data_IF_556960883117
#
_entry.id   IF_556960883117
#
_cell.length_a   1.000
_cell.length_b   1.000
_cell.length_c   1.000
_cell.angle_alpha   90.00
_cell.angle_beta   90.00
_cell.angle_gamma   90.00
#
_symmetry.space_group_name_H-M   'P 1'
#
loop_
_entity.id
_entity.type
_entity.pdbx_description
1 polymer ?
#
# COMPACT_ATOMS: atom_id res chain seq x y z
N UNK A 1 -37.64 17.19 -3.11
CA UNK A 1 -36.67 18.16 -1.95
C UNK A 1 -36.65 17.79 -0.89
N UNK A 2 -35.18 17.94 -0.12
CA UNK A 2 -34.15 17.82 0.75
C UNK A 2 -33.53 16.66 -0.02
N UNK A 3 -32.05 16.33 -0.30
CA UNK A 3 -31.10 17.21 -0.16
C UNK A 3 -30.38 16.15 0.89
N UNK A 4 -28.92 15.80 0.45
CA UNK A 4 -27.99 16.28 0.93
C UNK A 4 -27.38 15.58 2.43
N UNK A 5 -27.82 14.50 2.94
CA UNK A 5 -26.69 14.06 4.13
C UNK A 5 -26.39 12.55 3.92
N UNK A 6 -25.97 12.33 2.82
CA UNK A 6 -25.03 10.89 2.83
C UNK A 6 -23.78 10.97 1.64
N UNK A 7 -23.45 12.22 1.60
CA UNK A 7 -22.08 12.72 0.82
C UNK A 7 -21.25 13.03 2.25
N UNK A 8 -21.64 12.88 3.28
CA UNK A 8 -20.49 13.62 4.41
C UNK A 8 -20.11 12.58 5.19
N UNK A 9 -19.48 11.30 5.13
CA UNK A 9 -18.25 10.76 5.01
C UNK A 9 -17.33 10.75 4.39
N UNK A 10 -16.87 11.61 3.13
CA UNK A 10 -15.97 11.87 2.60
C UNK A 10 -15.59 13.30 3.38
N UNK A 11 -15.18 13.08 4.56
CA UNK A 11 -14.85 14.22 5.33
C UNK A 11 -13.68 13.96 5.11
N UNK A 12 -13.08 14.47 3.76
CA UNK A 12 -11.27 15.27 4.24
C UNK A 12 -10.79 15.29 5.93
N UNK A 13 -9.56 14.54 6.10
CA UNK A 13 -8.82 15.93 6.79
C UNK A 13 -8.04 16.88 6.15
N UNK A 14 -8.70 17.93 6.84
CA UNK A 14 -8.58 19.14 6.07
C UNK A 14 -7.08 19.31 7.19
N UNK A 15 -6.14 19.56 6.43
CA UNK A 15 -5.39 20.80 7.08
C UNK A 15 -4.59 20.20 8.22
N UNK A 16 -3.08 19.34 8.54
CA UNK A 16 -2.14 20.01 9.81
C UNK A 16 -0.94 19.91 8.80
N UNK A 17 -0.31 20.66 8.54
CA UNK A 17 1.19 20.88 7.90
C UNK A 17 1.46 21.79 6.55
N UNK A 18 0.86 22.90 6.65
CA UNK A 18 1.74 24.20 5.68
C UNK A 18 3.06 24.03 5.58
N UNK A 19 3.83 22.99 4.83
CA UNK A 19 4.57 23.41 4.72
C UNK A 19 5.13 23.11 3.11
N UNK A 20 4.72 24.32 2.12
CA UNK A 20 4.84 24.45 0.66
C UNK A 20 6.52 24.04 0.39
N UNK A 21 6.83 22.55 0.44
CA UNK A 21 8.11 22.17 -0.17
C UNK A 21 7.33 21.83 -1.58
N UNK A 22 7.17 22.75 -2.47
CA UNK A 22 7.44 22.80 -4.07
C UNK A 22 8.63 22.12 -4.60
N UNK A 23 8.37 20.63 -4.37
CA UNK A 23 9.26 19.90 -5.71
C UNK A 23 8.00 19.70 -6.35
N UNK A 24 8.62 20.14 -7.50
CA UNK A 24 8.15 19.70 -8.98
C UNK A 24 8.71 18.66 -9.46
N UNK A 25 7.39 17.78 -9.18
CA UNK A 25 7.61 16.20 -10.14
C UNK A 25 7.09 16.49 -11.53
N UNK A 26 7.99 16.07 -12.40
CA UNK A 26 8.08 16.20 -13.85
C UNK A 26 6.64 14.69 -14.55
N UNK A 27 6.34 15.56 -15.64
CA UNK A 27 5.73 14.35 -16.35
C UNK A 27 6.67 13.52 -17.12
N UNK A 28 6.43 12.04 -17.09
CA UNK A 28 7.25 10.76 -17.51
C UNK A 28 8.12 10.94 -16.49
N UNK A 29 8.76 11.24 -15.36
CA UNK A 29 9.46 10.88 -14.57
C UNK A 29 9.26 9.23 -13.80
N UNK A 30 9.74 8.34 -13.74
CA UNK A 30 10.04 7.11 -13.56
C UNK A 30 10.76 6.54 -12.39
N UNK A 31 10.65 5.83 -11.46
CA UNK A 31 11.07 5.17 -10.37
C UNK A 31 11.08 3.65 -10.68
N UNK A 32 12.03 2.66 -10.62
CA UNK A 32 12.09 1.31 -10.85
C UNK A 32 12.73 0.65 -9.90
N UNK A 33 11.88 0.18 -9.21
CA UNK A 33 12.14 -0.62 -7.86
C UNK A 33 12.54 -2.27 -8.02
N UNK A 34 13.83 -3.10 -7.93
CA UNK A 34 13.64 -4.52 -7.80
C UNK A 34 13.25 -4.74 -6.76
N UNK A 35 12.15 -5.70 -6.77
CA UNK A 35 11.15 -5.76 -5.31
C UNK A 35 11.78 -8.00 -5.19
N UNK A 36 12.26 -8.31 -4.02
CA UNK A 36 12.36 -9.72 -3.68
C UNK A 36 10.99 -9.91 -2.61
N UNK A 37 10.25 -10.38 -2.98
CA UNK A 37 9.36 -11.35 -1.69
C UNK A 37 9.52 -12.68 -1.25
N UNK A 38 9.79 -12.72 0.29
CA UNK A 38 9.76 -14.33 0.76
C UNK A 38 8.87 -14.40 1.88
N UNK A 39 8.22 -15.13 1.51
CA UNK A 39 7.06 -15.69 1.98
C UNK A 39 6.57 -16.88 2.54
N UNK A 40 6.35 -17.26 3.68
CA UNK A 40 5.95 -18.48 4.46
C UNK A 40 4.60 -18.85 4.26
N UNK A 41 4.58 -20.27 3.22
CA UNK A 41 2.91 -20.95 3.06
C UNK A 41 2.87 -20.98 3.91
N UNK A 42 1.07 -21.43 4.37
CA UNK A 42 0.33 -22.15 5.40
C UNK A 42 0.66 -23.82 5.22
N UNK A 43 1.91 -24.37 4.70
CA UNK A 43 1.70 -25.48 4.82
C UNK A 43 3.93 -25.43 5.30
N UNK A 44 4.07 -24.77 5.71
CA UNK A 44 5.35 -24.14 5.86
C UNK A 44 6.38 -23.78 5.31
N UNK A 45 6.28 -23.90 4.13
CA UNK A 45 7.26 -24.33 2.81
C UNK A 45 7.66 -22.97 2.50
N UNK A 46 8.65 -22.32 2.05
CA UNK A 46 9.36 -20.68 1.76
C UNK A 46 8.94 -20.46 0.01
N UNK A 47 8.77 -19.43 -0.42
CA UNK A 47 8.51 -19.14 -1.52
C UNK A 47 9.09 -17.58 -1.83
N UNK A 48 9.89 -17.80 -2.74
CA UNK A 48 10.81 -16.02 -3.02
C UNK A 48 10.04 -15.75 -4.67
N UNK A 49 9.61 -14.65 -4.75
CA UNK A 49 9.10 -13.77 -5.66
C UNK A 49 9.96 -12.66 -6.14
N UNK A 50 10.29 -12.31 -7.04
CA UNK A 50 11.43 -11.35 -7.75
C UNK A 50 10.50 -10.60 -8.39
N UNK A 51 10.48 -9.58 -8.69
CA UNK A 51 9.74 -8.56 -9.11
C UNK A 51 10.38 -7.21 -9.47
N UNK A 52 9.68 -6.54 -10.58
CA UNK A 52 10.34 -5.23 -10.94
C UNK A 52 8.63 -3.87 -10.55
N UNK A 53 8.61 -3.75 -9.49
CA UNK A 53 7.50 -2.28 -9.49
C UNK A 53 8.07 -1.12 -10.09
N UNK A 54 7.77 -0.73 -11.09
CA UNK A 54 7.48 0.31 -12.19
C UNK A 54 6.57 1.46 -11.80
N UNK A 55 7.30 2.54 -11.12
CA UNK A 55 6.35 4.01 -10.85
C UNK A 55 6.56 4.72 -11.99
N UNK A 56 5.57 5.59 -12.55
CA UNK A 56 5.31 6.35 -13.09
C UNK A 56 4.36 7.22 -13.66
N UNK A 57 4.91 8.51 -13.59
CA UNK A 57 4.08 10.33 -13.18
C UNK A 57 4.23 10.01 -14.45
N UNK A 58 2.51 9.95 -14.84
CA UNK A 58 2.16 10.07 -16.53
C UNK A 58 1.16 11.16 -16.32
N UNK A 59 0.73 12.52 -15.35
CA UNK A 59 0.35 13.56 -15.21
C UNK A 59 0.83 14.32 -13.56
N UNK A 60 0.42 15.83 -13.98
CA UNK A 60 1.31 16.51 -13.02
C UNK A 60 -0.09 17.49 -13.21
N UNK A 61 -1.07 17.86 -12.39
CA UNK A 61 -1.88 18.91 -12.49
C UNK A 61 -1.94 20.27 -11.88
N UNK A 62 -2.22 21.69 -12.42
CA UNK A 62 -2.24 22.91 -11.74
C UNK A 62 -2.21 22.56 -9.79
N UNK A 63 -3.28 21.89 -9.60
CA UNK A 63 -3.72 21.70 -8.11
C UNK A 63 -3.58 21.12 -7.51
N UNK A 64 -1.69 20.92 -7.64
CA UNK A 64 -1.22 19.77 -6.99
C UNK A 64 -1.25 18.24 -7.03
N UNK A 65 -2.13 17.47 -7.68
CA UNK A 65 -2.10 16.24 -8.23
C UNK A 65 -1.44 15.60 -8.37
N UNK A 66 -0.57 14.25 -8.59
CA UNK A 66 0.15 13.46 -10.00
C UNK A 66 -1.13 12.66 -10.03
N UNK A 67 -0.72 12.10 -11.37
CA UNK A 67 -0.73 11.11 -11.52
C UNK A 67 0.16 10.15 -11.60
N UNK A 68 0.28 8.68 -11.11
CA UNK A 68 1.16 7.60 -11.03
C UNK A 68 0.40 6.30 -11.12
N UNK A 69 1.20 6.12 -12.29
CA UNK A 69 0.83 4.44 -13.19
C UNK A 69 1.52 3.23 -12.32
N UNK A 70 1.24 2.34 -11.87
CA UNK A 70 1.93 1.56 -10.92
C UNK A 70 2.00 0.00 -11.84
N UNK A 71 3.05 -0.60 -12.39
CA UNK A 71 2.97 -1.86 -13.17
C UNK A 71 3.92 -2.52 -12.25
N UNK A 72 3.55 -3.38 -12.02
CA UNK A 72 4.43 -4.64 -11.18
C UNK A 72 4.78 -5.77 -11.72
N UNK A 73 6.23 -6.36 -12.73
CA UNK A 73 6.32 -7.28 -13.51
C UNK A 73 7.17 -8.26 -12.59
N UNK A 74 6.29 -9.49 -13.01
CA UNK A 74 7.30 -10.94 -12.05
C UNK A 74 7.97 -11.70 -13.10
N UNK A 75 9.64 -11.03 -12.81
CA UNK A 75 10.26 -11.84 -13.76
C UNK A 75 10.66 -13.04 -13.53
N UNK A 76 10.50 -13.87 -12.48
CA UNK A 76 10.40 -15.48 -12.71
C UNK A 76 9.35 -16.04 -13.79
N UNK A 77 8.04 -15.38 -13.37
CA UNK A 77 6.96 -15.90 -14.88
C UNK A 77 6.73 -15.26 -15.73
N UNK A 78 7.62 -14.00 -16.21
CA UNK A 78 7.62 -13.04 -17.43
C UNK A 78 5.94 -12.61 -17.84
N UNK A 79 5.55 -12.51 -16.69
CA UNK A 79 4.00 -11.35 -16.78
C UNK A 79 4.19 -10.30 -16.20
N UNK A 80 3.36 -8.98 -16.15
CA UNK A 80 3.06 -7.85 -15.85
C UNK A 80 1.42 -7.65 -15.13
N UNK A 81 0.91 -7.83 -13.60
CA UNK A 81 -0.12 -7.15 -13.32
C UNK A 81 -0.61 -6.20 -14.63
N UNK A 82 -2.13 -5.93 -15.13
CA UNK A 82 -2.69 -4.73 -15.26
C UNK A 82 -2.04 -3.51 -14.79
N UNK A 83 -1.61 -2.27 -15.56
CA UNK A 83 -1.42 -1.04 -14.60
C UNK A 83 -2.82 -0.52 -13.88
N UNK A 84 -2.20 0.01 -12.63
CA UNK A 84 -3.37 1.10 -12.05
C UNK A 84 -2.40 2.03 -12.09
N UNK A 85 -3.77 2.88 -12.19
CA UNK A 85 -3.44 4.63 -12.24
C UNK A 85 -4.03 5.01 -10.40
N UNK A 86 -2.79 5.48 -10.45
CA UNK A 86 -3.72 6.32 -8.48
C UNK A 86 -3.03 7.65 -8.73
N UNK A 87 -3.76 8.37 -8.30
CA UNK A 87 -3.97 9.83 -7.75
C UNK A 87 -3.17 10.65 -6.23
N UNK A 88 -2.92 11.14 -6.19
CA UNK A 88 -2.22 11.64 -5.15
C UNK A 88 -2.06 13.05 -5.31
N UNK A 89 -1.57 13.63 -3.84
CA UNK A 89 -1.39 15.15 -3.54
C UNK A 89 0.89 14.71 -4.12
N UNK A 90 1.08 15.87 -4.92
CA UNK A 90 2.57 15.84 -5.40
C UNK A 90 3.24 16.54 -4.12
N UNK A 91 2.73 17.06 -3.65
CA UNK A 91 3.70 17.25 -1.98
C UNK A 91 4.15 16.18 -1.26
N UNK A 92 3.03 15.54 -1.01
CA UNK A 92 3.22 14.31 -0.46
C UNK A 92 2.17 12.63 -1.13
N UNK A 93 3.14 12.56 -2.07
CA UNK A 93 2.47 11.45 -2.71
C UNK A 93 2.71 9.97 -2.11
N UNK A 94 1.41 9.52 -1.82
CA UNK A 94 0.90 8.56 -1.15
C UNK A 94 1.43 7.09 -1.94
N UNK A 95 1.81 7.07 -3.48
CA UNK A 95 2.26 6.14 -4.69
C UNK A 95 3.52 5.65 -4.85
N UNK A 96 4.14 7.02 -4.28
CA UNK A 96 5.87 7.03 -4.16
C UNK A 96 6.55 6.95 -3.58
N UNK A 97 7.33 6.33 -3.22
CA UNK A 97 8.21 6.02 -1.90
C UNK A 97 8.99 7.64 -2.04
N UNK A 98 8.14 8.14 -1.20
CA UNK A 98 9.24 9.56 -1.83
C UNK A 98 8.58 10.18 -0.03
N UNK A 99 9.61 11.29 1.10
CA UNK A 99 9.63 12.37 1.76
C UNK A 99 9.81 13.42 1.01
N UNK A 100 8.91 14.65 0.92
CA UNK A 100 10.05 16.05 1.06
C UNK A 100 10.96 16.05 1.66
N UNK A 101 12.12 16.81 0.99
CA UNK A 101 12.98 16.98 1.59
C UNK A 101 13.42 17.98 2.35
N UNK A 102 12.21 19.27 2.55
CA UNK A 102 11.97 20.35 3.53
C UNK A 102 11.31 19.02 5.21
N UNK A 103 11.24 17.38 4.73
CA UNK A 103 10.77 16.83 6.12
C UNK A 103 11.33 15.93 6.30
N UNK A 104 12.66 15.81 5.27
CA UNK A 104 13.77 14.62 5.85
C UNK A 104 14.27 14.97 7.60
N UNK A 105 14.52 14.20 8.37
CA UNK A 105 14.70 14.06 9.72
C UNK A 105 13.90 14.13 10.74
N UNK A 106 12.09 14.72 10.20
CA UNK A 106 11.29 14.53 11.18
C UNK A 106 10.58 13.64 11.07
N UNK A 107 9.11 13.29 11.76
CA UNK A 107 8.42 12.30 11.56
C UNK A 107 7.10 12.98 10.86
N UNK A 108 6.22 12.11 9.96
CA UNK A 108 5.95 12.36 8.92
C UNK A 108 4.56 11.81 8.65
N UNK A 109 3.67 12.11 7.84
CA UNK A 109 2.04 11.38 7.79
C UNK A 109 1.72 11.20 6.29
N UNK A 110 1.99 9.83 6.37
CA UNK A 110 1.60 8.93 4.46
C UNK A 110 0.53 9.07 4.64
N UNK A 111 -0.50 9.60 3.86
CA UNK A 111 -1.77 9.25 3.66
C UNK A 111 -2.33 9.03 5.16
N UNK A 112 -2.62 7.80 5.43
CA UNK A 112 -3.30 7.51 7.05
C UNK A 112 -2.19 7.13 7.57
N UNK A 113 -1.14 6.43 7.19
CA UNK A 113 0.02 5.94 7.98
C UNK A 113 1.01 6.66 8.48
N UNK A 114 1.73 7.03 9.55
CA UNK A 114 2.99 7.83 10.53
C UNK A 114 3.82 6.68 10.11
N UNK A 115 5.10 7.48 9.65
CA UNK A 115 6.12 7.21 9.53
C UNK A 115 6.76 7.78 10.41
N UNK A 116 7.37 7.58 11.63
CA UNK A 116 8.77 7.63 12.67
C UNK A 116 9.86 8.01 11.45
N UNK A 117 10.73 9.29 12.33
CA UNK A 117 12.22 9.10 11.70
C UNK A 117 12.82 8.30 13.05
N UNK A 118 13.92 7.25 12.44
CA UNK A 118 14.33 6.11 13.50
C UNK A 118 15.99 6.94 13.33
N UNK A 119 16.24 7.20 12.32
CA UNK A 119 18.16 7.70 12.32
C UNK A 119 18.11 8.59 11.05
N UNK A 120 19.35 9.21 10.86
CA UNK A 120 20.21 9.30 9.81
C UNK A 120 21.61 8.07 9.71
N UNK A 121 21.79 7.69 8.81
CA UNK A 121 23.06 6.70 8.52
C UNK A 121 23.15 6.10 7.41
N UNK A 122 24.59 6.18 7.18
CA UNK A 122 25.18 5.84 5.60
C UNK A 122 24.52 7.19 4.66
N UNK A 123 24.47 8.21 5.12
CA UNK A 123 23.48 9.31 4.03
C UNK A 123 22.48 8.66 3.48
N UNK A 124 21.63 8.21 4.50
CA UNK A 124 20.03 8.38 4.50
C UNK A 124 19.26 8.10 5.38
N UNK A 125 18.41 8.94 5.57
CA UNK A 125 17.14 9.26 6.47
C UNK A 125 16.46 7.82 6.65
N UNK A 126 16.38 7.15 8.05
CA UNK A 126 15.50 5.89 7.67
C UNK A 126 14.30 6.11 8.36
N UNK A 127 13.01 5.77 8.25
CA UNK A 127 12.11 5.79 8.53
C UNK A 127 11.45 4.58 9.18
N UNK A 128 10.41 4.49 9.98
CA UNK A 128 9.69 3.06 10.69
C UNK A 128 8.32 3.44 10.12
N UNK A 129 7.16 2.49 10.21
CA UNK A 129 6.05 2.70 10.29
C UNK A 129 5.72 1.44 10.77
N UNK A 130 4.33 1.40 11.69
CA UNK A 130 4.06 0.18 12.80
C UNK A 130 2.71 -0.15 12.12
N UNK A 131 1.92 -0.87 11.66
CA UNK A 131 0.50 -1.27 12.22
C UNK A 131 0.21 -2.43 12.73
N UNK A 132 -0.78 -2.97 13.08
CA UNK A 132 -1.38 -3.76 13.51
C UNK A 132 -2.78 -4.16 13.20
N UNK A 133 -3.46 -5.67 12.73
CA UNK A 133 -4.69 -5.45 11.86
C UNK A 133 -4.93 -6.84 12.43
N UNK A 134 -5.88 -6.85 13.58
CA UNK A 134 -6.00 -8.52 13.77
C UNK A 134 -5.40 -9.09 14.23
N UNK A 135 -3.99 -9.11 15.08
CA UNK A 135 -2.92 -9.50 15.31
C UNK A 135 -1.56 -9.42 14.55
N UNK A 136 -1.58 -9.52 13.49
CA UNK A 136 -0.93 -9.16 12.20
C UNK A 136 0.02 -7.81 12.66
N UNK A 137 1.38 -7.89 12.79
CA UNK A 137 1.78 -6.76 12.89
C UNK A 137 3.09 -6.31 11.13
N UNK A 138 2.52 -5.20 10.84
CA UNK A 138 3.43 -5.43 9.89
C UNK A 138 4.17 -3.46 9.77
N UNK A 139 5.39 -4.38 10.28
CA UNK A 139 6.41 -2.93 10.07
C UNK A 139 6.86 -2.75 8.53
N UNK A 140 7.18 -1.35 8.49
CA UNK A 140 7.36 -0.96 6.90
C UNK A 140 8.97 -0.05 7.22
N UNK A 141 9.77 -0.07 6.99
CA UNK A 141 11.10 0.97 6.51
C UNK A 141 11.23 1.01 5.37
N UNK A 142 12.07 2.54 5.27
CA UNK A 142 11.92 3.30 4.43
C UNK A 142 13.39 4.25 4.76
N UNK A 143 14.72 3.91 4.06
CA UNK A 143 15.73 4.86 3.61
C UNK A 143 15.96 5.30 2.41
N UNK A 144 15.69 6.55 2.56
CA UNK A 144 15.71 8.31 2.10
C UNK A 144 16.88 8.91 2.01
N UNK A 145 17.14 8.88 0.00
CA UNK A 145 18.06 9.94 0.40
C UNK A 145 17.71 11.77 0.36
N UNK A 146 18.84 12.16 0.25
CA UNK A 146 18.47 13.67 0.24
C UNK A 146 17.53 14.57 -0.44
N UNK A 147 17.26 14.01 -1.62
CA UNK A 147 16.32 14.26 -2.80
C UNK A 147 14.86 14.02 -2.05
N UNK A 148 14.80 13.25 -1.08
CA UNK A 148 13.50 12.75 -0.70
C UNK A 148 13.19 11.34 -1.29
N UNK A 149 13.78 10.73 -2.04
CA UNK A 149 13.13 9.57 -2.72
C UNK A 149 13.79 8.36 -1.79
N UNK A 150 12.98 7.38 -1.62
CA UNK A 150 13.69 6.04 -1.04
C UNK A 150 14.49 4.97 -1.84
N UNK A 151 15.78 4.92 -1.26
CA UNK A 151 16.53 3.67 -2.38
C UNK A 151 16.33 2.74 -1.91
N UNK A 152 15.46 2.59 -0.86
CA UNK A 152 15.38 0.75 -0.32
C UNK A 152 13.98 1.29 0.84
N UNK A 153 12.90 0.15 0.39
CA UNK A 153 11.60 0.04 1.25
C UNK A 153 12.42 -1.25 1.63
N UNK A 154 11.53 -1.70 3.03
CA UNK A 154 11.38 -2.97 3.56
C UNK A 154 10.02 -2.84 4.51
N UNK A 155 8.79 -4.49 4.16
CA UNK A 155 8.03 -4.57 4.77
C UNK A 155 7.88 -5.75 5.09
N UNK A 156 8.05 -5.58 6.50
CA UNK A 156 7.99 -7.05 7.12
C UNK A 156 6.29 -7.50 7.57
N UNK A 157 5.89 -8.59 7.76
CA UNK A 157 5.08 -9.13 7.84
C UNK A 157 4.80 -10.37 8.70
N UNK A 158 4.39 -9.83 10.19
CA UNK A 158 4.81 -10.61 11.33
C UNK A 158 3.83 -11.24 11.39
N UNK A 159 3.11 -12.79 11.24
CA UNK A 159 1.88 -13.40 11.87
C UNK A 159 1.39 -12.92 13.54
N UNK A 160 0.17 -13.09 13.84
CA UNK A 160 -0.25 -13.05 15.41
C UNK A 160 0.05 -14.26 16.07
N UNK A 161 1.12 -15.48 15.94
CA UNK A 161 2.20 -16.14 16.23
C UNK A 161 3.17 -15.80 17.00
N UNK A 162 3.55 -14.42 16.44
CA UNK A 162 4.83 -13.68 16.29
C UNK A 162 5.48 -14.14 15.32
N UNK A 163 5.82 -15.34 13.91
CA UNK A 163 6.43 -15.69 13.36
C UNK A 163 6.65 -14.56 12.11
N UNK A 164 7.24 -14.49 11.69
CA UNK A 164 7.50 -13.68 10.48
C UNK A 164 7.32 -14.65 9.30
N UNK A 165 5.97 -14.33 8.33
CA UNK A 165 5.75 -14.65 7.70
C UNK A 165 5.94 -14.30 5.93
N UNK A 166 6.35 -13.12 5.83
CA UNK A 166 6.40 -12.52 4.48
C UNK A 166 7.80 -10.87 4.60
N UNK A 167 9.06 -11.07 4.10
CA UNK A 167 9.53 -10.26 3.93
C UNK A 167 9.33 -9.60 2.76
N UNK A 168 9.02 -8.59 1.69
CA UNK A 168 9.41 -7.89 1.23
C UNK A 168 10.23 -6.47 0.98
N UNK A 169 11.31 -6.64 0.09
CA UNK A 169 12.28 -5.44 0.18
C UNK A 169 12.26 -5.29 -1.19
N UNK A 170 12.46 -3.97 -1.84
CA UNK A 170 12.25 -3.20 -2.93
C UNK A 170 13.88 -2.26 -2.45
N UNK A 171 14.42 -2.13 -3.93
CA UNK A 171 15.09 -1.32 -4.09
C UNK A 171 15.86 -0.76 -5.04
N UNK A 172 15.66 0.15 -4.91
CA UNK A 172 15.65 1.46 -6.63
C UNK A 172 16.94 0.91 -7.24
N UNK A 173 16.22 0.83 -8.48
CA UNK A 173 17.21 0.18 -9.31
C UNK A 173 17.33 1.36 -10.59
N UNK A 174 16.33 1.37 -10.90
CA UNK A 174 16.39 2.56 -12.28
C UNK A 174 15.22 3.91 -11.80
N UNK A 175 15.88 4.88 -12.33
CA UNK A 175 15.33 6.31 -12.29
C UNK A 175 15.64 7.65 -13.54
N UNK A 176 14.86 8.18 -14.32
CA UNK A 176 15.21 8.87 -14.61
C UNK A 176 14.87 11.09 -14.03
N UNK A 177 14.81 10.32 -12.74
CA UNK A 177 14.14 11.77 -11.34
C UNK A 177 15.66 12.11 -11.30
N UNK A 178 17.00 11.16 -11.20
CA UNK A 178 18.17 11.78 -11.19
C UNK A 178 18.73 12.24 -12.37
N UNK A 179 18.66 11.50 -13.16
CA UNK A 179 19.42 11.38 -14.49
C UNK A 179 18.36 11.87 -15.25
N UNK A 180 17.96 13.15 -15.68
CA UNK A 180 17.32 12.63 -17.41
C UNK A 180 17.30 12.14 -18.15
N UNK A 181 18.67 11.61 -18.89
CA UNK A 181 19.22 10.56 -19.81
C UNK A 181 18.53 9.10 -19.63
N UNK A 182 18.66 8.52 -18.54
CA UNK A 182 18.36 7.53 -18.28
C UNK A 182 16.52 6.82 -19.14
N UNK A 183 16.71 6.38 -19.66
CA UNK A 183 15.47 5.58 -20.43
C UNK A 183 14.93 4.39 -19.65
N UNK A 184 13.56 4.94 -19.73
CA UNK A 184 12.45 3.75 -19.23
C UNK A 184 13.11 2.13 -19.50
N UNK A 185 12.83 1.37 -18.45
CA UNK A 185 13.42 -0.03 -18.66
C UNK A 185 12.56 -0.46 -19.42
N UNK A 186 12.81 -1.43 -20.71
CA UNK A 186 11.83 -2.64 -21.32
C UNK A 186 11.79 -3.56 -20.62
N UNK A 187 10.55 -4.34 -21.29
CA UNK A 187 10.35 -5.35 -20.67
C UNK A 187 10.13 -6.75 -21.62
N UNK A 188 11.11 -7.04 -22.51
CA UNK A 188 10.52 -7.62 -23.84
C UNK A 188 10.35 -9.34 -23.28
N UNK A 189 9.11 -9.85 -24.23
CA UNK A 189 8.87 -10.97 -23.55
C UNK A 189 7.61 -11.08 -22.37
N UNK A 190 7.39 -10.48 -21.86
CA UNK A 190 6.48 -10.19 -20.79
C UNK A 190 5.63 -9.75 -21.10
N UNK A 191 4.47 -11.28 -20.70
CA UNK A 191 2.54 -11.03 -21.44
C UNK A 191 2.25 -10.16 -20.37
N UNK A 192 0.87 -9.68 -19.96
CA UNK A 192 -0.45 -9.39 -19.15
C UNK A 192 -0.83 -10.25 -18.39
N UNK A 193 -0.45 -10.70 -17.57
CA UNK A 193 -1.71 -11.41 -16.12
C UNK A 193 -2.61 -11.49 -17.09
N UNK A 194 -3.67 -12.86 -16.88
CA UNK A 194 -5.14 -12.93 -17.37
C UNK A 194 -6.11 -12.39 -15.92
N UNK A 195 -6.74 -11.49 -15.71
CA UNK A 195 -7.35 -11.22 -15.12
C UNK A 195 -8.70 -12.22 -14.77
N UNK A 196 -8.30 -12.58 -13.35
CA UNK A 196 -9.32 -13.70 -12.98
C UNK A 196 -10.97 -13.41 -12.20
N UNK A 197 -11.49 -13.14 -12.98
CA UNK A 197 -12.81 -12.55 -12.71
C UNK A 197 -13.32 -13.69 -11.53
N UNK A 198 -12.73 -13.21 -9.93
CA UNK A 198 -13.77 -13.96 -8.78
C UNK A 198 -15.09 -13.55 -8.40
N UNK A 199 -16.24 -14.48 -8.69
CA UNK A 199 -17.39 -13.59 -8.15
C UNK A 199 -17.41 -14.04 -6.18
N UNK A 200 -16.98 -12.78 -5.91
CA UNK A 200 -17.03 -12.46 -4.55
C UNK A 200 -18.84 -12.55 -3.94
N UNK A 201 -19.41 -12.95 -4.73
CA UNK A 201 -21.14 -13.15 -4.03
C UNK A 201 -21.25 -14.13 -3.78
N UNK A 202 -20.63 -15.67 -3.79
CA UNK A 202 -20.76 -17.04 -3.60
C UNK A 202 -19.97 -16.77 -1.69
N UNK A 203 -19.31 -15.76 -1.66
CA UNK A 203 -18.14 -16.60 -0.22
C UNK A 203 -18.71 -15.81 0.53
N UNK A 204 -19.39 -14.37 0.43
CA UNK A 204 -20.15 -13.81 1.44
C UNK A 204 -21.59 -14.12 1.68
N UNK A 205 -22.07 -14.94 0.51
CA UNK A 205 -23.47 -15.47 1.06
C UNK A 205 -23.20 -16.35 1.56
N UNK A 206 -22.14 -17.50 2.04
CA UNK A 206 -22.03 -18.40 2.95
C UNK A 206 -21.98 -18.04 4.41
N UNK A 207 -21.19 -17.35 4.23
CA UNK A 207 -20.95 -16.35 5.67
C UNK A 207 -21.57 -15.43 6.46
N UNK A 208 -22.62 -15.03 5.27
CA UNK A 208 -24.18 -14.24 5.87
C UNK A 208 -25.06 -15.44 6.15
N UNK A 209 -25.51 -16.44 5.50
CA UNK A 209 -26.49 -17.50 5.54
C UNK A 209 -25.60 -18.17 7.22
N UNK A 210 -24.78 -18.33 7.43
CA UNK A 210 -24.77 -19.05 9.06
C UNK A 210 -24.86 -18.00 10.03
N UNK A 211 -24.30 -16.78 9.78
CA UNK A 211 -24.52 -15.91 10.65
C UNK A 211 -26.23 -15.46 10.19
N UNK A 212 -26.77 -15.60 9.62
CA UNK A 212 -28.13 -15.26 10.17
C UNK A 212 -29.17 -16.52 10.92
N UNK A 213 -28.71 -17.81 10.84
CA UNK A 213 -28.74 -19.24 11.16
C UNK A 213 -28.46 -18.95 12.92
N UNK A 214 -27.44 -18.47 12.96
CA UNK A 214 -27.10 -18.34 14.81
C UNK A 214 -27.81 -17.37 15.40
N UNK A 215 -28.24 -15.89 14.47
CA UNK A 215 -29.51 -15.50 15.27
C UNK A 215 -30.63 -16.08 15.50
N UNK A 216 -31.02 -16.22 14.52
CA UNK A 216 -32.24 -17.07 14.73
C UNK A 216 -32.25 -17.78 15.91
N UNK A 217 -31.50 -19.18 15.68
CA UNK A 217 -31.29 -20.12 16.96
C UNK A 217 -31.16 -19.63 18.41
N UNK A 218 -30.21 -18.49 18.62
CA UNK A 218 -30.00 -17.71 19.95
C UNK A 218 -31.77 -17.11 20.32
N UNK A 219 -31.76 -16.55 18.94
CA UNK A 219 -33.23 -15.95 19.25
C UNK A 219 -34.52 -16.63 19.72
N UNK A 220 -35.09 -17.92 18.94
CA UNK A 220 -35.44 -19.39 19.41
C UNK A 220 -35.12 -19.75 21.02
N UNK A 221 -33.84 -19.89 21.39
CA UNK A 221 -33.15 -19.96 22.14
C UNK A 221 -33.62 -19.32 23.62
N UNK A 222 -33.42 -18.13 23.11
CA UNK A 222 -34.09 -16.94 24.32
C UNK A 222 -35.27 -16.88 24.53
N UNK A 223 -36.63 -16.97 22.84
CA UNK A 223 -37.75 -17.41 23.86
C UNK A 223 -38.19 -17.99 24.68
N UNK A 224 -37.51 -19.26 24.13
CA UNK A 224 -37.35 -20.72 25.51
C UNK A 224 -37.56 -20.71 26.69
N UNK A 225 -35.75 -20.25 26.98
CA UNK A 225 -35.62 -19.46 28.19
C UNK A 225 -36.39 -18.62 28.42
N UNK A 226 -37.23 -17.62 28.15
CA UNK A 226 -38.08 -16.64 28.84
C UNK A 226 -39.09 -17.19 29.09
N UNK A 227 -39.90 -18.24 28.04
CA UNK A 227 -41.10 -19.10 28.41
C UNK A 227 -40.89 -20.09 29.74
N UNK A 228 -39.81 -20.73 29.96
CA UNK A 228 -39.30 -21.71 30.68
C UNK A 228 -39.28 -20.86 32.04
N UNK A 229 -39.07 -19.45 32.13
CA UNK A 229 -38.73 -18.55 33.62
C UNK A 229 -39.98 -17.81 33.86
N UNK A 230 -40.50 -17.70 32.66
CA UNK A 230 -41.74 -16.63 33.32
C UNK A 230 -42.94 -17.60 33.95
N UNK A 231 -42.83 -16.75 35.16
CA UNK A 231 -44.35 -16.95 36.20
C UNK A 231 -45.12 -16.24 35.67
#
# INVERSE_FOLDING_TARGET
MKSLLLFLLLAFPLFAGLLHASVSFTSNAFFAYNQTVIMTLPNGSITTIHEVLLQRIIGVYPNNTIAVNLTVYNVGQKYYLPPVVSLSNSSFPTNLYYIPPPLLGKNVTRGSSEMCFVNYSNGLYVYESKSNIQGVIIEFFMWVNSSGIAVKVQTLQIGATLQLVSNATAVLWKSNYFNPSTPLPTFPGFTEAHVVSVNLNRTLLVISHKLLEYVLIAGVLGIIIILLFRK
#
